data_IF_466608062539
#
_entry.id   IF_466608062539
#
_cell.length_a   1.000
_cell.length_b   1.000
_cell.length_c   1.000
_cell.angle_alpha   90.00
_cell.angle_beta   90.00
_cell.angle_gamma   90.00
#
_symmetry.space_group_name_H-M   'P 1'
#
loop_
_entity.id
_entity.type
_entity.pdbx_description
1 polymer ?
#
# COMPACT_ATOMS: atom_id res chain seq x y z
N UNK A 1 -21.20 47.63 -0.29
CA UNK A 1 -20.32 47.27 0.03
C UNK A 1 -20.21 45.52 -0.56
N UNK A 2 -19.92 44.93 -1.35
CA UNK A 2 -19.81 43.20 -1.26
C UNK A 2 -19.08 42.70 -0.09
N UNK A 3 -19.60 41.85 0.49
CA UNK A 3 -19.27 40.74 1.54
C UNK A 3 -18.37 40.14 0.71
N UNK A 4 -16.87 39.89 1.04
CA UNK A 4 -15.97 38.45 0.74
C UNK A 4 -16.49 37.41 1.48
N UNK A 5 -17.05 36.32 0.36
CA UNK A 5 -17.04 35.01 0.44
C UNK A 5 -16.13 34.41 1.38
N UNK A 6 -16.22 34.47 2.96
CA UNK A 6 -15.39 33.67 3.49
C UNK A 6 -15.11 32.11 2.55
N UNK A 7 -14.02 31.52 2.36
CA UNK A 7 -13.33 31.07 1.89
C UNK A 7 -13.71 29.86 2.80
N UNK A 8 -14.39 28.62 2.88
CA UNK A 8 -14.82 27.68 3.94
C UNK A 8 -13.18 26.69 4.11
N UNK A 9 -12.14 27.44 4.35
CA UNK A 9 -10.86 26.40 3.97
C UNK A 9 -11.01 25.10 5.09
N UNK A 10 -10.49 24.39 4.52
CA UNK A 10 -10.32 22.73 5.08
C UNK A 10 -9.24 22.91 6.31
N UNK A 11 -10.03 22.54 7.32
CA UNK A 11 -9.12 22.62 8.96
C UNK A 11 -7.52 21.84 8.64
N UNK A 12 -6.23 22.05 9.01
CA UNK A 12 -5.21 21.26 8.72
C UNK A 12 -5.25 20.42 9.14
N UNK A 13 -5.61 19.86 10.15
CA UNK A 13 -6.03 18.42 11.04
C UNK A 13 -6.75 16.95 9.61
N UNK A 14 -7.22 17.89 8.94
CA UNK A 14 -8.19 16.84 7.76
C UNK A 14 -7.24 17.18 6.36
N UNK A 15 -6.46 17.61 6.77
CA UNK A 15 -5.14 17.63 5.05
C UNK A 15 -4.43 16.54 4.63
N UNK A 16 -4.21 15.49 5.94
CA UNK A 16 -3.56 13.93 5.80
C UNK A 16 -4.24 12.99 6.81
N UNK A 17 -3.91 12.08 6.02
CA UNK A 17 -4.65 11.02 7.35
C UNK A 17 -2.84 11.05 8.49
N UNK A 18 -3.50 10.51 9.40
CA UNK A 18 -2.87 10.30 10.49
C UNK A 18 -3.13 9.01 11.36
N UNK A 19 -1.81 8.49 12.07
CA UNK A 19 -1.92 7.17 12.64
C UNK A 19 -1.59 7.73 14.00
N UNK A 20 -2.21 7.20 15.04
CA UNK A 20 -1.46 7.56 16.54
C UNK A 20 -0.49 6.68 16.77
N UNK A 21 0.66 6.49 16.71
CA UNK A 21 1.81 5.82 17.03
C UNK A 21 1.59 4.92 18.31
N UNK A 22 0.76 5.03 19.33
CA UNK A 22 0.31 4.28 20.27
C UNK A 22 -0.20 3.36 20.06
N UNK A 23 -1.31 3.37 18.85
CA UNK A 23 -1.58 2.20 18.41
C UNK A 23 -1.54 1.12 18.43
N UNK A 24 0.07 1.08 17.60
CA UNK A 24 0.46 -0.02 17.45
C UNK A 24 1.08 -1.00 18.56
N UNK A 25 0.87 -2.44 17.82
CA UNK A 25 1.68 -3.47 19.13
C UNK A 25 2.84 -3.53 18.92
N UNK A 26 3.88 -2.47 18.65
CA UNK A 26 5.12 -2.89 19.05
C UNK A 26 5.70 -1.66 19.37
N UNK A 27 7.09 -1.31 19.48
CA UNK A 27 7.58 -0.05 19.80
C UNK A 27 8.54 0.18 18.53
N UNK A 28 9.32 -0.93 17.95
CA UNK A 28 10.23 -0.54 16.92
C UNK A 28 9.95 -1.40 15.46
N UNK A 29 10.03 -0.85 14.50
CA UNK A 29 9.75 -1.85 13.42
C UNK A 29 11.15 -3.38 13.49
N UNK A 30 11.71 -3.45 14.86
CA UNK A 30 12.96 -4.58 14.50
C UNK A 30 12.39 -5.61 15.52
N UNK A 31 11.35 -5.02 16.12
CA UNK A 31 10.54 -6.39 16.76
C UNK A 31 9.15 -6.82 16.10
N UNK A 32 9.04 -6.72 14.83
CA UNK A 32 8.07 -7.38 14.04
C UNK A 32 8.93 -8.45 13.12
N UNK A 33 8.13 -9.65 13.05
CA UNK A 33 8.56 -10.34 12.25
C UNK A 33 8.49 -10.09 10.38
N UNK A 34 9.49 -10.35 9.49
CA UNK A 34 9.38 -10.15 8.60
C UNK A 34 8.11 -10.15 7.39
N UNK A 35 7.24 -9.75 7.15
CA UNK A 35 6.57 -10.61 6.10
C UNK A 35 7.56 -11.51 4.79
N UNK A 36 6.80 -12.44 4.28
CA UNK A 36 7.21 -13.29 3.57
C UNK A 36 6.01 -13.05 2.07
N UNK A 37 5.14 -12.46 2.48
CA UNK A 37 4.25 -11.93 1.22
C UNK A 37 4.64 -10.81 0.66
N UNK A 38 3.70 -10.72 -0.59
CA UNK A 38 3.77 -9.28 -1.48
C UNK A 38 2.75 -8.48 -1.12
N UNK A 39 2.77 -7.56 -0.92
CA UNK A 39 1.88 -6.91 -0.12
C UNK A 39 1.32 -6.20 -1.61
N UNK A 40 -0.08 -6.43 -1.70
CA UNK A 40 -1.48 -5.26 -2.63
C UNK A 40 -0.41 -5.84 -4.01
N UNK A 41 -0.22 -7.27 -3.85
CA UNK A 41 -0.05 -7.79 -5.59
C UNK A 41 -0.74 -9.50 -5.71
N UNK A 42 -1.65 -9.89 -4.78
CA UNK A 42 -2.37 -11.04 -5.06
C UNK A 42 -2.28 -11.49 -6.62
N UNK A 43 -3.33 -10.91 -7.49
CA UNK A 43 -3.78 -10.53 -8.89
C UNK A 43 -1.77 -11.45 -9.41
N UNK A 44 -0.79 -10.61 -9.15
CA UNK A 44 0.43 -10.80 -9.71
C UNK A 44 1.39 -11.95 -9.34
N UNK A 45 0.96 -12.47 -8.21
CA UNK A 45 1.64 -13.13 -7.21
C UNK A 45 1.38 -14.89 -7.79
N UNK A 46 -0.54 -14.66 -8.16
CA UNK A 46 -1.15 -15.89 -8.56
C UNK A 46 -0.61 -15.96 -10.26
N UNK A 47 -0.59 -14.95 -11.38
CA UNK A 47 0.08 -15.12 -12.45
C UNK A 47 1.57 -15.39 -12.68
N UNK A 48 2.33 -15.19 -11.72
CA UNK A 48 4.01 -15.79 -11.51
C UNK A 48 3.74 -17.17 -11.18
N UNK A 49 2.48 -17.57 -10.65
CA UNK A 49 2.89 -19.30 -9.95
C UNK A 49 2.06 -19.87 -10.96
N UNK A 50 1.21 -19.62 -12.11
CA UNK A 50 0.54 -19.79 -12.81
C UNK A 50 1.90 -20.39 -14.34
N UNK A 51 2.38 -19.19 -14.57
CA UNK A 51 3.46 -18.82 -15.65
C UNK A 51 4.99 -20.25 -14.95
N UNK A 52 5.38 -19.93 -13.80
CA UNK A 52 6.30 -21.25 -13.44
C UNK A 52 5.70 -22.67 -13.52
N UNK A 53 4.16 -23.00 -13.20
CA UNK A 53 4.02 -24.47 -13.48
C UNK A 53 3.82 -24.97 -15.23
N UNK A 54 4.05 -24.09 -15.88
CA UNK A 54 4.09 -24.32 -17.49
C UNK A 54 5.55 -24.76 -17.56
N UNK A 55 5.65 -25.99 -17.82
CA UNK A 55 6.68 -27.23 -17.71
C UNK A 55 7.03 -27.58 -19.36
N UNK A 56 7.59 -25.84 -20.06
CA UNK A 56 7.46 -25.67 -21.50
C UNK A 56 8.69 -24.91 -21.26
N UNK A 57 9.94 -25.66 -22.09
CA UNK A 57 11.06 -24.65 -22.31
C UNK A 57 11.19 -23.47 -23.02
N UNK A 58 11.61 -22.39 -22.66
CA UNK A 58 11.42 -21.24 -23.38
C UNK A 58 10.04 -20.39 -23.41
N UNK A 59 9.40 -20.70 -22.32
CA UNK A 59 8.16 -20.16 -22.01
C UNK A 59 8.42 -18.47 -21.43
N UNK A 60 8.09 -18.07 -21.14
CA UNK A 60 8.33 -16.56 -20.49
C UNK A 60 7.52 -15.54 -19.86
N UNK A 61 7.60 -15.14 -18.80
CA UNK A 61 6.60 -14.26 -18.10
C UNK A 61 7.39 -12.92 -18.38
N UNK A 62 5.95 -11.89 -18.62
CA UNK A 62 6.01 -10.71 -18.76
C UNK A 62 5.34 -9.33 -17.51
N UNK A 63 5.88 -9.22 -17.30
CA UNK A 63 5.73 -8.05 -15.73
C UNK A 63 5.29 -6.83 -15.98
N UNK A 64 4.02 -6.21 -15.68
CA UNK A 64 3.81 -4.85 -15.58
C UNK A 64 3.42 -3.70 -14.53
#
# INVERSE_FOLDING_TARGET
MPRKKKSDGIPVEKLRWRLDPATLPFETTRDLEPLKEIVGQERGVEAFRFGMGMNKSGYNVFVT
#
